data_IF_290433794102
#
_entry.id   IF_290433794102
#
_cell.length_a   1.000
_cell.length_b   1.000
_cell.length_c   1.000
_cell.angle_alpha   90.00
_cell.angle_beta   90.00
_cell.angle_gamma   90.00
#
_symmetry.space_group_name_H-M   'P 1'
#
loop_
_entity.id
_entity.type
_entity.pdbx_description
1 polymer ?
#
# COMPACT_ATOMS: atom_id res chain seq x y z
N UNK A 1 -24.88 2.23 4.07
CA UNK A 1 -24.60 0.61 4.36
C UNK A 1 -24.19 0.14 3.15
N UNK A 2 -22.61 -0.24 3.73
CA UNK A 2 -21.97 -1.07 2.31
C UNK A 2 -22.63 -2.53 2.42
N UNK A 3 -22.81 -2.89 1.13
CA UNK A 3 -23.32 -4.12 0.88
C UNK A 3 -21.98 -5.06 1.44
N UNK A 4 -22.40 -5.90 2.51
CA UNK A 4 -20.97 -6.89 2.87
C UNK A 4 -20.86 -7.85 1.43
N UNK A 5 -19.34 -8.30 1.40
CA UNK A 5 -18.81 -9.35 0.25
C UNK A 5 -19.58 -10.61 0.96
N UNK A 6 -20.73 -11.25 -0.26
CA UNK A 6 -21.18 -12.44 -0.23
C UNK A 6 -19.73 -13.86 0.29
N UNK A 7 -20.17 -14.20 0.93
CA UNK A 7 -18.54 -15.52 1.35
C UNK A 7 -18.98 -16.70 1.64
N UNK A 8 -18.59 -18.18 1.56
CA UNK A 8 -19.50 -19.54 1.73
C UNK A 8 -18.04 -19.83 2.00
N UNK A 9 -18.19 -21.19 3.30
CA UNK A 9 -17.30 -22.00 3.55
C UNK A 9 -16.83 -22.51 2.65
N UNK A 10 -15.52 -22.83 2.26
CA UNK A 10 -14.32 -22.86 1.98
C UNK A 10 -14.04 -22.67 0.74
N UNK A 11 -14.54 -20.87 0.62
CA UNK A 11 -14.00 -20.10 -0.27
C UNK A 11 -12.42 -19.37 0.23
N UNK A 12 -11.63 -18.67 -0.71
CA UNK A 12 -10.61 -17.93 -0.83
C UNK A 12 -10.94 -16.52 -0.38
N UNK A 13 -10.69 -15.82 0.76
CA UNK A 13 -11.13 -14.51 0.87
C UNK A 13 -9.68 -13.25 0.31
N UNK A 14 -9.67 -11.98 -0.08
CA UNK A 14 -9.00 -10.97 0.55
C UNK A 14 -9.85 -9.79 1.38
N UNK A 15 -9.23 -9.98 2.60
CA UNK A 15 -9.34 -9.12 3.52
C UNK A 15 -8.12 -8.07 3.24
N UNK A 16 -8.51 -7.01 3.84
CA UNK A 16 -7.97 -5.75 4.30
C UNK A 16 -7.41 -5.58 5.60
N UNK A 17 -5.90 -5.40 6.13
CA UNK A 17 -5.54 -6.07 7.34
C UNK A 17 -5.91 -4.93 8.08
N UNK A 18 -6.56 -5.83 9.61
CA UNK A 18 -6.57 -5.35 10.53
C UNK A 18 -5.94 -4.11 11.05
N UNK A 19 -5.93 -2.76 11.60
CA UNK A 19 -5.27 -1.83 11.70
C UNK A 19 -4.64 -1.13 10.57
N UNK A 20 -4.52 -1.13 9.52
CA UNK A 20 -4.21 -0.89 8.44
C UNK A 20 -5.79 0.03 7.65
N UNK A 21 -6.64 -1.27 7.53
CA UNK A 21 -8.14 -0.83 7.31
C UNK A 21 -9.11 0.17 8.36
N UNK A 22 -9.75 0.43 7.63
CA UNK A 22 -11.21 1.53 8.34
C UNK A 22 -10.69 1.02 9.49
N UNK A 23 -11.10 1.67 10.92
CA UNK A 23 -11.60 1.50 12.12
C UNK A 23 -12.28 0.83 12.19
N UNK A 24 -12.45 -0.16 12.95
CA UNK A 24 -13.69 -1.26 13.23
C UNK A 24 -14.73 0.10 13.74
N UNK A 25 -15.94 0.20 12.65
CA UNK A 25 -17.16 0.68 12.93
C UNK A 25 -17.00 2.38 12.67
N UNK A 26 -16.21 2.97 12.13
CA UNK A 26 -16.22 4.25 11.86
C UNK A 26 -15.23 4.50 10.43
N UNK A 27 -14.87 3.50 9.60
CA UNK A 27 -14.29 4.04 8.28
C UNK A 27 -15.27 2.94 7.39
N UNK A 28 -15.39 3.33 6.35
CA UNK A 28 -15.75 3.00 4.32
C UNK A 28 -14.65 2.14 4.57
N UNK A 29 -14.78 0.58 4.24
CA UNK A 29 -14.10 -0.16 3.18
C UNK A 29 -13.36 0.81 2.17
N UNK A 30 -14.79 1.06 1.25
CA UNK A 30 -14.61 2.04 0.53
C UNK A 30 -13.71 2.61 0.41
N UNK A 31 -13.39 3.48 1.44
CA UNK A 31 -12.66 4.96 1.30
C UNK A 31 -11.32 4.41 1.33
N UNK A 32 -10.94 3.67 2.51
CA UNK A 32 -9.53 2.41 2.38
C UNK A 32 -9.30 1.98 0.89
N UNK A 33 -10.06 2.03 0.08
CA UNK A 33 -9.67 0.96 -1.11
C UNK A 33 -9.48 2.46 -2.28
N UNK A 34 -9.85 3.65 -1.85
CA UNK A 34 -9.72 4.60 -2.67
C UNK A 34 -8.22 4.84 -2.45
N UNK A 35 -7.73 4.92 -1.76
CA UNK A 35 -6.36 5.20 -1.09
C UNK A 35 -5.46 4.40 -2.01
N UNK A 36 -6.25 3.23 -2.30
CA UNK A 36 -4.76 2.19 -3.21
C UNK A 36 -4.05 2.91 -4.74
N UNK A 37 -4.79 3.82 -4.57
CA UNK A 37 -3.77 5.30 -6.14
C UNK A 37 -2.49 5.33 -5.13
N UNK A 38 -2.22 5.38 -3.96
CA UNK A 38 -1.11 5.74 -3.55
C UNK A 38 -0.41 4.09 -2.97
N UNK A 39 1.19 3.77 -3.08
CA UNK A 39 1.55 3.04 -2.51
C UNK A 39 1.39 2.92 -1.07
N UNK A 40 1.32 1.60 -0.43
CA UNK A 40 0.43 0.56 0.64
C UNK A 40 -0.33 2.12 1.28
N UNK A 41 -1.41 2.15 0.47
CA UNK A 41 -1.95 3.17 0.77
C UNK A 41 -1.72 4.61 1.50
N UNK A 42 -0.85 4.66 1.13
CA UNK A 42 0.06 6.11 1.88
C UNK A 42 0.61 5.59 3.49
N UNK A 43 0.59 4.58 3.72
CA UNK A 43 1.34 4.27 4.73
C UNK A 43 3.25 3.52 4.02
N UNK A 44 3.47 4.32 4.50
CA UNK A 44 5.11 3.96 4.49
C UNK A 44 5.66 2.43 4.97
N UNK A 45 5.09 1.96 5.93
CA UNK A 45 5.59 0.92 6.47
C UNK A 45 5.15 -0.28 5.22
N UNK A 46 4.29 -0.56 4.67
CA UNK A 46 3.06 -1.05 3.62
C UNK A 46 4.34 -1.21 2.45
N UNK A 47 4.90 -1.84 2.46
CA UNK A 47 6.29 -2.79 1.38
C UNK A 47 5.75 -3.38 0.15
N UNK A 48 4.79 -4.42 0.57
CA UNK A 48 4.60 -5.65 0.19
C UNK A 48 2.82 -5.76 -0.12
N UNK A 49 2.79 -6.44 -0.61
CA UNK A 49 1.17 -6.88 -0.98
C UNK A 49 0.24 -7.36 0.47
N UNK A 50 1.36 -8.57 1.28
CA UNK A 50 1.36 -8.73 2.10
C UNK A 50 1.12 -8.18 3.45
N UNK A 51 1.80 -7.28 3.48
CA UNK A 51 1.82 -6.27 4.74
C UNK A 51 0.27 -5.25 5.00
N UNK A 52 -0.51 -5.33 3.31
CA UNK A 52 -1.75 -4.49 3.58
C UNK A 52 -2.99 -6.13 3.33
N UNK A 53 -2.67 -6.44 2.75
CA UNK A 53 -3.58 -7.56 2.62
C UNK A 53 -3.97 -9.37 3.49
N UNK A 54 -4.63 -9.77 3.96
CA UNK A 54 -4.51 -10.98 4.09
C UNK A 54 -5.57 -12.01 2.89
N UNK A 55 -4.87 -12.84 3.18
CA UNK A 55 -5.25 -14.23 1.84
C UNK A 55 -5.77 -15.11 2.84
N UNK A 56 -7.31 -15.45 2.89
CA UNK A 56 -7.47 -16.21 4.00
C UNK A 56 -8.95 -17.59 3.54
N UNK A 57 -8.69 -18.18 4.30
CA UNK A 57 -9.82 -19.72 3.63
C UNK A 57 -10.60 -20.15 4.63
N UNK A 58 -11.86 -19.74 4.02
CA UNK A 58 -12.96 -19.82 4.72
C UNK A 58 -13.25 -20.85 5.49
N UNK A 59 -13.14 -20.97 6.98
CA UNK A 59 -14.05 -22.33 7.50
C UNK A 59 -15.38 -22.05 8.12
N UNK A 60 -15.91 -20.74 8.58
CA UNK A 60 -17.52 -21.05 8.78
C UNK A 60 -17.52 -19.42 8.45
N UNK A 61 -18.42 -19.19 8.27
CA UNK A 61 -19.51 -17.88 8.37
C UNK A 61 -20.32 -17.26 9.30
N UNK A 62 -20.35 -16.17 10.16
CA UNK A 62 -21.56 -15.85 10.72
C UNK A 62 -22.08 -14.26 10.30
N UNK A 63 -23.10 -13.79 10.79
CA UNK A 63 -23.91 -12.82 10.11
C UNK A 63 -23.07 -11.23 10.03
N UNK A 64 -21.69 -11.34 10.91
CA UNK A 64 -21.08 -9.93 10.78
C UNK A 64 -19.35 -10.35 10.91
N UNK A 65 -19.11 -11.75 10.85
CA UNK A 65 -17.84 -11.99 11.39
C UNK A 65 -17.70 -13.73 10.46
N UNK A 66 -16.20 -13.77 10.65
CA UNK A 66 -15.83 -15.60 9.57
C UNK A 66 -14.61 -15.56 10.75
N UNK A 67 -14.92 -16.91 10.10
CA UNK A 67 -13.31 -18.15 11.04
C UNK A 67 -12.38 -18.53 9.77
N UNK A 68 -11.44 -18.67 9.92
CA UNK A 68 -10.49 -19.08 9.17
C UNK A 68 -9.57 -20.55 9.79
N UNK A 69 -9.66 -21.40 8.67
CA UNK A 69 -8.89 -22.84 8.21
C UNK A 69 -8.18 -22.94 9.28
N UNK A 70 -6.70 -22.33 9.70
CA UNK A 70 -5.69 -22.53 10.17
C UNK A 70 -5.37 -21.69 11.10
N UNK A 71 -6.33 -20.83 11.14
CA UNK A 71 -6.22 -19.22 12.62
C UNK A 71 -7.01 -19.60 13.36
N UNK A 72 -6.61 -19.29 14.91
CA UNK A 72 -7.47 -19.33 15.75
C UNK A 72 -8.18 -17.44 15.64
N UNK A 73 -9.19 -17.79 15.89
CA UNK A 73 -10.19 -16.07 16.32
C UNK A 73 -10.93 -15.50 15.27
N UNK A 74 -11.78 -14.50 15.18
CA UNK A 74 -12.81 -14.04 14.51
C UNK A 74 -12.14 -13.06 13.62
N UNK A 75 -12.27 -12.76 12.29
CA UNK A 75 -12.40 -12.28 11.28
C UNK A 75 -13.34 -11.33 10.63
N UNK A 76 -13.40 -10.16 11.12
CA UNK A 76 -15.36 -9.53 10.50
C UNK A 76 -14.99 -9.28 8.92
N UNK A 77 -16.26 -9.18 8.86
CA UNK A 77 -16.76 -9.10 6.98
C UNK A 77 -16.68 -8.09 6.59
N UNK A 78 -16.76 -6.78 7.27
CA UNK A 78 -16.52 -5.19 6.98
C UNK A 78 -14.93 -5.44 6.55
N UNK A 79 -14.21 -6.05 6.37
CA UNK A 79 -12.78 -5.54 5.96
C UNK A 79 -12.80 -6.76 4.41
N UNK A 80 -13.39 -7.79 4.41
CA UNK A 80 -13.55 -8.51 2.97
C UNK A 80 -13.57 -7.86 2.10
N UNK A 81 -12.78 -7.59 1.07
CA UNK A 81 -12.92 -7.28 -0.22
C UNK A 81 -13.14 -7.47 -1.62
N UNK A 82 -12.90 -9.30 -1.05
CA UNK A 82 -13.11 -10.09 -2.54
C UNK A 82 -12.99 -11.30 -2.05
N UNK A 83 -14.04 -12.27 -2.53
CA UNK A 83 -14.01 -13.85 -2.42
C UNK A 83 -13.71 -14.40 -4.28
N UNK A 84 -13.50 -15.31 -3.43
CA UNK A 84 -13.21 -16.56 -5.13
C UNK A 84 -12.91 -17.93 -4.32
N UNK A 85 -13.15 -18.73 -5.70
CA UNK A 85 -13.41 -20.41 -5.27
C UNK A 85 -11.62 -20.77 -5.03
N UNK A 86 -10.67 -20.21 -5.69
CA UNK A 86 -9.26 -20.73 -5.47
C UNK A 86 -8.30 -19.28 -4.87
N UNK A 87 -7.26 -20.23 -4.55
CA UNK A 87 -6.27 -18.76 -3.13
C UNK A 87 -5.69 -17.49 -4.77
N UNK A 88 -5.08 -18.82 -5.71
CA UNK A 88 -4.60 -17.90 -6.80
C UNK A 88 -5.53 -16.89 -7.42
N UNK A 89 -6.71 -16.49 -7.36
CA UNK A 89 -7.85 -15.76 -8.02
C UNK A 89 -7.74 -14.33 -6.61
N UNK A 90 -7.31 -14.58 -5.81
CA UNK A 90 -6.88 -14.08 -4.86
C UNK A 90 -5.64 -13.24 -4.45
N UNK A 91 -4.91 -14.04 -4.79
CA UNK A 91 -3.90 -13.51 -4.95
C UNK A 91 -3.46 -12.69 -6.09
N UNK A 92 -4.00 -13.25 -7.09
CA UNK A 92 -3.87 -12.48 -8.41
C UNK A 92 -4.38 -10.99 -8.21
N UNK A 93 -5.54 -10.88 -7.69
CA UNK A 93 -6.92 -9.57 -6.85
C UNK A 93 -5.38 -9.17 -6.32
N UNK A 94 -5.06 -9.36 -5.39
CA UNK A 94 -4.11 -8.80 -4.23
C UNK A 94 -2.91 -7.89 -4.43
N UNK A 95 -2.29 -9.04 -5.44
CA UNK A 95 -1.37 -8.20 -6.30
C UNK A 95 -1.20 -7.22 -7.47
N UNK A 96 -2.89 -7.22 -8.38
CA UNK A 96 -2.93 -6.31 -9.03
C UNK A 96 -3.33 -4.93 -8.16
N UNK A 97 -4.21 -5.14 -6.87
CA UNK A 97 -4.57 -3.85 -6.28
C UNK A 97 -3.08 -2.89 -5.65
N UNK A 98 -2.51 -3.96 -4.79
CA UNK A 98 -1.56 -3.49 -4.48
C UNK A 98 -0.39 -3.00 -5.37
N UNK A 99 -0.31 -3.42 -6.54
CA UNK A 99 0.13 -2.92 -7.73
C UNK A 99 0.02 -1.21 -8.33
N UNK A 100 -1.66 -0.98 -8.12
CA UNK A 100 -1.59 0.32 -8.98
C UNK A 100 -0.91 1.49 -8.14
N UNK A 101 -1.15 1.33 -6.74
CA UNK A 101 -0.38 2.81 -6.47
C UNK A 101 1.11 2.12 -6.48
N UNK A 102 1.96 1.25 -6.73
CA UNK A 102 3.04 1.28 -7.23
C UNK A 102 3.17 1.66 -8.20
N UNK A 103 2.33 1.38 -9.08
CA UNK A 103 2.65 2.26 -10.66
C UNK A 103 2.41 3.27 -10.85
N UNK A 104 1.35 4.08 -9.54
CA UNK A 104 1.39 5.40 -9.81
C UNK A 104 2.41 6.28 -9.36
N UNK A 105 2.93 6.01 -7.90
CA UNK A 105 3.54 6.83 -7.45
C UNK A 105 5.22 6.57 -8.26
N UNK A 106 5.21 5.66 -8.55
CA UNK A 106 6.96 5.62 -9.71
C UNK A 106 6.67 6.30 -11.00
N UNK A 107 5.41 6.58 -11.63
CA UNK A 107 5.38 7.46 -12.67
C UNK A 107 5.07 8.84 -12.62
N UNK A 108 4.79 9.30 -11.17
CA UNK A 108 4.51 10.58 -10.13
C UNK A 108 6.17 10.98 -10.15
N UNK A 109 6.82 9.96 -9.41
CA UNK A 109 8.49 10.09 -8.82
C UNK A 109 9.48 10.07 -10.08
N UNK A 110 9.29 9.55 -11.56
CA UNK A 110 10.15 9.19 -12.56
C UNK A 110 9.65 11.07 -13.40
N UNK A 111 8.39 11.40 -13.37
CA UNK A 111 8.07 12.23 -13.88
C UNK A 111 8.26 13.97 -12.90
N UNK A 112 8.59 13.80 -11.78
CA UNK A 112 8.92 14.95 -10.54
C UNK A 112 10.52 14.82 -11.04
N UNK A 113 11.37 13.79 -11.51
CA UNK A 113 12.91 13.36 -11.02
C UNK A 113 13.24 14.34 -12.98
N UNK A 114 12.24 13.97 -13.52
CA UNK A 114 12.67 14.75 -14.96
C UNK A 114 12.72 15.94 -14.92
N UNK A 115 11.44 16.50 -14.29
CA UNK A 115 10.80 18.00 -14.40
C UNK A 115 11.99 18.52 -13.34
N UNK A 116 12.36 17.94 -12.31
CA UNK A 116 12.96 18.52 -11.23
C UNK A 116 14.63 18.64 -11.63
N UNK A 117 14.73 17.64 -12.46
CA UNK A 117 16.82 17.34 -13.48
C UNK A 117 17.62 18.59 -13.62
N UNK A 118 16.99 19.58 -14.57
CA UNK A 118 17.87 20.66 -14.34
C UNK A 118 17.92 21.43 -13.22
N UNK A 119 16.97 22.04 -12.15
CA UNK A 119 16.81 22.08 -11.36
C UNK A 119 18.16 22.23 -10.17
N UNK A 120 17.84 20.67 -10.17
CA UNK A 120 18.38 19.92 -9.01
C UNK A 120 20.15 20.07 -9.29
N UNK A 121 20.22 20.02 -10.56
CA UNK A 121 21.52 20.06 -11.22
C UNK A 121 22.01 21.31 -10.93
N UNK A 122 21.62 22.74 -11.29
CA UNK A 122 22.10 23.85 -11.10
C UNK A 122 22.25 24.21 -9.28
N UNK A 123 20.87 23.42 -8.79
CA UNK A 123 21.21 24.11 -7.33
C UNK A 123 22.62 23.09 -6.79
N UNK A 124 22.66 21.86 -7.06
CA UNK A 124 23.62 21.27 -6.37
C UNK A 124 25.03 21.94 -6.72
N UNK A 125 25.59 22.35 -8.35
CA UNK A 125 26.52 22.85 -8.16
C UNK A 125 26.87 24.12 -8.04
N UNK A 126 25.95 25.19 -7.76
CA UNK A 126 25.93 25.91 -6.98
C UNK A 126 26.42 26.18 -5.83
N UNK A 127 25.53 24.98 -4.86
CA UNK A 127 25.67 24.09 -3.32
C UNK A 127 27.43 23.52 -2.90
N UNK A 128 27.79 23.04 -3.96
CA UNK A 128 29.28 22.33 -4.54
C UNK A 128 30.42 23.98 -4.17
N UNK A 129 29.68 24.69 -4.96
CA UNK A 129 30.69 25.92 -5.06
C UNK A 129 30.72 26.97 -3.87
N UNK A 130 29.46 26.91 -3.00
CA UNK A 130 29.91 27.58 -1.97
C UNK A 130 30.46 26.65 -0.58
N UNK A 131 30.37 25.09 -1.06
CA UNK A 131 31.44 24.05 0.01
C UNK A 131 32.94 24.42 -0.13
N UNK A 132 32.84 24.37 -1.36
CA UNK A 132 34.58 24.57 -2.11
C UNK A 132 35.25 26.13 -1.33
N UNK A 133 34.02 27.21 -1.17
CA UNK A 133 34.68 28.36 -0.60
C UNK A 133 34.47 28.26 0.78
N UNK A 134 33.96 28.02 1.52
CA UNK A 134 33.63 27.60 2.46
C UNK A 134 34.55 26.91 3.50
N UNK A 135 35.65 26.12 2.36
CA UNK A 135 36.50 25.24 3.19
C UNK A 135 38.07 25.43 2.49
N UNK A 136 38.16 26.05 2.10
CA UNK A 136 39.58 26.44 1.23
C UNK A 136 40.54 25.85 1.90
N UNK A 137 40.83 25.63 3.13
CA UNK A 137 41.81 24.83 3.58
C UNK A 137 41.63 23.42 3.05
N UNK A 138 40.56 22.84 2.40
CA UNK A 138 41.02 21.10 2.66
C UNK A 138 40.83 21.49 0.92
N UNK A 139 39.92 22.31 -0.02
CA UNK A 139 39.73 22.28 -1.27
C UNK A 139 40.56 23.56 -2.15
N UNK A 140 41.87 24.49 -1.32
CA UNK A 140 41.98 24.97 -2.03
C UNK A 140 41.24 26.94 -2.17
N UNK A 141 42.26 27.66 -2.41
CA UNK A 141 41.83 28.85 -3.16
C UNK A 141 41.67 28.40 -4.37
N UNK A 142 40.15 28.53 -5.16
CA UNK A 142 40.49 28.49 -6.61
C UNK A 142 40.32 30.31 -6.69
N UNK A 143 41.11 30.22 -7.98
CA UNK A 143 42.13 31.99 -8.16
C UNK A 143 41.20 32.59 -8.63
#
# INVERSE_FOLDING_TARGET
MNSLVHIEPGQWVLAYKEGYGPFPGSGELREALDRLVYEGSGWTCLNRPADQFDVLHVARVMPKTFTVLDEPGRRFRDQVVAAASTEGEIVALRDKLFGIGVAADRAIEEETARVMAEFARKTRADGLAKIHRALPHIFGREA
#
